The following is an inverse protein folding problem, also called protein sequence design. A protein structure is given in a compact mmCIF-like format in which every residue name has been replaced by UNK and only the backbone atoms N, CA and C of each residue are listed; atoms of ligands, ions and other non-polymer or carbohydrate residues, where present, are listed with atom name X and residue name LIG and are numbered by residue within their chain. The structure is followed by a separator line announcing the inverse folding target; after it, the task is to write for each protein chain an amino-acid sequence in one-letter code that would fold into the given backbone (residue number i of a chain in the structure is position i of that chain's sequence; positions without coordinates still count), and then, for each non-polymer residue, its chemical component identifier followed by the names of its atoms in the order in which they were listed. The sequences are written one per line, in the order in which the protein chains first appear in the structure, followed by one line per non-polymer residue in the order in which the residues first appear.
data_IF_009824002508
#
_entry.id   IF_009824002508
#
_cell.length_a   1.000
_cell.length_b   1.000
_cell.length_c   1.000
_cell.angle_alpha   90.00
_cell.angle_beta   90.00
_cell.angle_gamma   90.00
#
_symmetry.space_group_name_H-M   'P 1'
#
loop_
_entity.id
_entity.type
_entity.pdbx_description
1 polymer ?
#
# COMPACT_ATOMS: atom_id res chain seq x y z
N UNK A 1 -18.47 -2.52 -7.02
CA UNK A 1 -17.80 -3.83 -6.93
C UNK A 1 -18.86 -5.05 -7.27
N UNK A 2 -18.30 -5.63 -8.23
CA UNK A 2 -19.32 -6.94 -8.48
C UNK A 2 -19.78 -8.11 -6.95
N UNK A 3 -18.57 -8.01 -6.61
CA UNK A 3 -18.52 -8.51 -4.83
C UNK A 3 -19.09 -8.26 -4.07
N UNK A 4 -19.15 -7.04 -3.84
CA UNK A 4 -20.23 -6.28 -3.11
C UNK A 4 -21.79 -6.93 -2.81
N UNK A 5 -22.50 -7.27 -4.30
CA UNK A 5 -23.64 -7.17 -4.61
C UNK A 5 -24.11 -8.80 -3.55
N UNK A 6 -22.61 -9.73 -3.78
CA UNK A 6 -23.07 -10.83 -3.14
C UNK A 6 -22.77 -10.79 -1.63
N UNK A 7 -21.87 -10.29 -1.20
CA UNK A 7 -21.50 -10.54 0.10
C UNK A 7 -21.26 -9.26 0.89
N UNK A 8 -21.40 -8.02 0.35
CA UNK A 8 -21.41 -7.27 1.26
C UNK A 8 -19.82 -6.36 0.83
N UNK A 9 -20.06 -4.87 0.70
CA UNK A 9 -18.88 -4.31 0.79
C UNK A 9 -17.43 -4.45 1.76
N UNK A 10 -18.04 -4.45 2.96
CA UNK A 10 -16.62 -4.86 3.62
C UNK A 10 -16.57 -6.74 3.90
N UNK A 11 -16.80 -7.40 3.41
CA UNK A 11 -16.38 -8.07 3.32
C UNK A 11 -16.03 -8.47 2.00
N UNK A 12 -16.64 -8.21 1.07
CA UNK A 12 -15.86 -8.11 0.07
C UNK A 12 -14.07 -7.60 -0.31
N UNK A 13 -14.25 -6.65 0.41
CA UNK A 13 -13.02 -5.72 0.50
C UNK A 13 -11.83 -6.47 1.84
N UNK A 14 -12.59 -8.02 2.46
CA UNK A 14 -11.71 -8.10 3.34
C UNK A 14 -11.57 -9.23 2.42
N UNK A 15 -12.16 -10.21 1.68
CA UNK A 15 -11.90 -11.31 0.80
C UNK A 15 -10.80 -10.70 0.15
N UNK A 16 -10.79 -9.58 -0.81
CA UNK A 16 -9.58 -9.14 -1.63
C UNK A 16 -8.49 -9.25 -0.89
N UNK A 17 -8.03 -8.24 0.37
CA UNK A 17 -6.98 -8.05 1.06
C UNK A 17 -6.73 -9.34 1.39
N UNK A 18 -7.40 -10.48 2.07
CA UNK A 18 -6.68 -11.65 2.52
C UNK A 18 -6.27 -12.55 1.37
N UNK A 19 -6.90 -12.52 -0.03
CA UNK A 19 -6.11 -12.95 -1.13
C UNK A 19 -4.99 -12.99 -1.69
N UNK A 20 -4.59 -11.09 -1.18
CA UNK A 20 -3.59 -10.80 -1.88
C UNK A 20 -1.92 -11.23 -1.51
N UNK A 21 -1.72 -11.44 -0.52
CA UNK A 21 -0.50 -11.96 0.37
C UNK A 21 -0.58 -13.06 -0.74
N UNK A 22 -0.89 -14.82 -0.57
CA UNK A 22 -1.40 -15.47 -1.34
C UNK A 22 -1.00 -15.81 -2.70
N UNK A 23 -1.52 -14.59 -3.74
CA UNK A 23 -1.69 -14.56 -4.91
C UNK A 23 -0.11 -13.60 -5.16
N UNK A 24 0.09 -13.24 -4.52
CA UNK A 24 1.74 -12.64 -4.36
C UNK A 24 2.53 -13.68 -4.43
N UNK A 25 2.70 -14.61 -3.30
CA UNK A 25 3.30 -15.54 -3.23
C UNK A 25 3.38 -16.77 -4.81
N UNK A 26 2.32 -16.99 -5.08
CA UNK A 26 2.09 -17.53 -6.05
C UNK A 26 2.85 -17.12 -7.02
N UNK A 27 2.55 -15.67 -7.36
CA UNK A 27 3.19 -15.02 -8.48
C UNK A 27 4.57 -14.97 -8.47
N UNK A 28 5.19 -15.26 -7.64
CA UNK A 28 6.99 -15.28 -7.08
C UNK A 28 7.14 -16.23 -7.56
N UNK A 29 6.52 -17.46 -6.86
CA UNK A 29 7.10 -18.88 -7.37
C UNK A 29 6.99 -19.35 -8.22
N UNK A 30 5.62 -18.85 -9.06
CA UNK A 30 5.54 -18.99 -10.85
C UNK A 30 6.70 -18.37 -11.41
N UNK A 31 6.76 -17.30 -11.35
CA UNK A 31 8.36 -16.55 -11.93
C UNK A 31 9.60 -17.30 -11.55
N UNK A 32 9.48 -17.85 -10.50
CA UNK A 32 11.11 -18.39 -10.18
C UNK A 32 10.95 -19.82 -10.85
N UNK A 33 10.08 -20.51 -10.82
CA UNK A 33 9.91 -21.78 -11.63
C UNK A 33 9.86 -21.84 -13.23
N UNK A 34 9.51 -20.47 -13.31
CA UNK A 34 9.66 -19.64 -14.87
C UNK A 34 11.26 -19.51 -15.37
N UNK A 35 12.03 -19.01 -14.88
CA UNK A 35 13.38 -19.13 -14.95
C UNK A 35 14.28 -19.89 -14.72
N UNK A 36 13.84 -21.02 -13.56
CA UNK A 36 15.10 -21.41 -12.74
C UNK A 36 14.61 -23.24 -13.10
N UNK A 37 13.17 -23.27 -13.57
CA UNK A 37 12.68 -24.65 -13.72
C UNK A 37 12.25 -25.14 -12.48
N UNK A 38 12.30 -25.08 -11.19
CA UNK A 38 12.17 -24.93 -10.23
C UNK A 38 11.79 -23.92 -9.72
N UNK A 39 11.11 -24.16 -8.27
CA UNK A 39 11.09 -23.07 -6.87
C UNK A 39 12.48 -23.30 -6.24
N UNK A 40 13.44 -22.85 -6.48
CA UNK A 40 14.74 -22.72 -5.75
C UNK A 40 14.60 -22.39 -3.88
N UNK A 41 15.15 -22.89 -3.01
CA UNK A 41 15.19 -22.94 -1.52
C UNK A 41 14.76 -21.58 -0.96
N UNK A 42 15.83 -20.39 -2.07
CA UNK A 42 15.66 -19.27 -1.53
C UNK A 42 14.37 -18.51 -1.85
N UNK A 43 13.40 -19.08 -2.79
CA UNK A 43 12.23 -18.34 -2.69
C UNK A 43 11.27 -18.00 -1.55
N UNK A 44 11.69 -18.66 -0.52
CA UNK A 44 10.90 -19.11 0.91
C UNK A 44 11.51 -17.98 1.73
N UNK A 45 12.21 -17.50 1.32
CA UNK A 45 12.92 -16.01 1.83
C UNK A 45 12.04 -14.69 1.45
N UNK A 46 11.26 -14.90 0.29
CA UNK A 46 10.86 -13.95 -0.32
C UNK A 46 9.19 -13.83 0.67
N UNK A 47 8.86 -14.93 0.98
CA UNK A 47 7.67 -15.14 1.84
C UNK A 47 7.39 -13.70 2.84
N UNK A 48 8.15 -13.60 3.52
CA UNK A 48 7.70 -12.05 4.95
C UNK A 48 7.39 -10.36 3.89
N UNK A 49 7.71 -10.19 2.50
CA UNK A 49 7.95 -9.41 1.51
C UNK A 49 6.07 -9.54 0.91
N UNK A 50 5.63 -10.57 0.74
CA UNK A 50 4.30 -10.74 0.68
C UNK A 50 3.41 -9.75 1.65
N UNK A 51 3.79 -9.74 2.58
CA UNK A 51 3.25 -8.97 3.38
C UNK A 51 3.59 -7.46 4.11
N UNK A 52 4.67 -7.47 3.05
CA UNK A 52 5.90 -5.71 2.97
C UNK A 52 4.45 -4.52 3.30
N UNK A 53 5.02 -3.64 3.82
CA UNK A 53 4.49 -2.35 4.46
C UNK A 53 3.52 -1.81 3.54
N UNK A 54 4.04 -1.69 2.00
CA UNK A 54 2.94 -1.41 1.26
C UNK A 54 1.26 -1.85 1.14
N UNK A 55 1.34 -3.12 1.70
CA UNK A 55 0.24 -4.23 1.25
C UNK A 55 -0.47 -3.48 3.19
N UNK A 56 0.85 -3.52 4.12
CA UNK A 56 -0.10 -3.20 5.76
C UNK A 56 -0.74 -1.93 5.02
N UNK A 57 0.00 -1.01 4.82
CA UNK A 57 -0.34 0.59 4.54
C UNK A 57 -2.00 0.23 3.94
N UNK A 58 -2.14 -0.51 3.59
CA UNK A 58 -3.77 -0.42 2.35
C UNK A 58 -3.66 -0.17 0.95
N UNK A 59 -2.40 -0.18 0.22
CA UNK A 59 -2.39 -0.11 -0.86
C UNK A 59 -2.41 -1.73 -1.87
N UNK A 60 -3.88 -1.41 -1.56
CA UNK A 60 -4.50 -2.49 -2.11
C UNK A 60 -4.29 -3.10 -3.77
N UNK A 61 -4.57 -1.78 -4.31
CA UNK A 61 -4.49 -2.14 -5.49
C UNK A 61 -3.18 -2.21 -6.48
N UNK A 62 -2.27 -1.06 -5.97
CA UNK A 62 -1.05 -1.80 -6.39
C UNK A 62 -0.48 -2.70 -6.21
N UNK A 63 -0.68 -3.19 -4.85
CA UNK A 63 -0.93 -4.55 -4.35
C UNK A 63 -0.73 -5.63 -5.47
N UNK A 64 -2.17 -5.59 -5.99
CA UNK A 64 -2.75 -6.28 -6.86
C UNK A 64 -1.91 -6.42 -7.78
N UNK A 65 -1.64 -5.44 -8.46
CA UNK A 65 -1.04 -4.89 -9.76
C UNK A 65 0.46 -5.69 -9.55
N UNK A 66 0.79 -5.82 -8.61
CA UNK A 66 2.32 -5.92 -8.09
C UNK A 66 2.30 -7.43 -8.45
N UNK A 67 1.55 -8.28 -7.75
CA UNK A 67 1.45 -9.88 -7.95
C UNK A 67 0.92 -9.99 -9.20
N UNK A 68 0.19 -9.36 -10.09
CA UNK A 68 -0.28 -9.89 -11.36
C UNK A 68 0.92 -9.52 -12.32
N UNK A 69 2.03 -8.81 -11.81
CA UNK A 69 2.86 -8.82 -12.67
C UNK A 69 3.88 -10.07 -12.92
N UNK A 70 4.31 -10.31 -11.54
CA UNK A 70 4.57 -11.86 -10.85
C UNK A 70 4.18 -13.28 -11.91
N UNK A 71 3.13 -13.16 -11.83
CA UNK A 71 2.45 -13.55 -12.86
C UNK A 71 2.37 -13.88 -14.18
N UNK A 72 2.13 -12.18 -15.13
CA UNK A 72 2.37 -11.97 -16.29
C UNK A 72 4.03 -12.34 -16.71
N UNK A 73 4.89 -12.00 -15.96
CA UNK A 73 6.24 -12.08 -16.09
C UNK A 73 6.79 -13.78 -15.98
N UNK A 74 6.16 -14.64 -15.19
CA UNK A 74 5.95 -15.89 -15.93
C UNK A 74 5.77 -16.52 -16.80
N UNK A 75 4.70 -15.81 -17.22
CA UNK A 75 4.08 -16.58 -18.64
C UNK A 75 4.90 -16.05 -19.90
N UNK A 76 5.38 -15.04 -19.69
CA UNK A 76 6.30 -14.22 -20.51
C UNK A 76 7.68 -15.37 -20.63
N UNK A 77 8.58 -15.51 -19.90
CA UNK A 77 9.61 -16.49 -19.77
C UNK A 77 9.25 -17.80 -20.40
N UNK A 78 8.15 -18.43 -20.09
CA UNK A 78 7.41 -19.21 -20.79
C UNK A 78 7.10 -19.40 -22.68
N UNK A 79 6.33 -17.88 -23.00
CA UNK A 79 6.74 -17.60 -24.00
C UNK A 79 7.49 -17.16 -25.27
N UNK A 80 8.84 -17.49 -24.39
CA UNK A 80 10.18 -17.01 -25.02
C UNK A 80 10.42 -17.50 -26.48
N UNK A 81 10.12 -18.75 -26.81
CA UNK A 81 10.07 -19.10 -28.22
C UNK A 81 8.89 -18.66 -29.63
N UNK A 82 7.92 -17.94 -28.54
CA UNK A 82 6.73 -17.49 -29.22
C UNK A 82 6.69 -15.89 -29.42
N UNK A 83 7.16 -15.25 -29.92
CA UNK A 83 7.57 -13.90 -30.17
C UNK A 83 6.25 -13.11 -30.13
N UNK A 84 5.31 -13.68 -31.26
CA UNK A 84 4.83 -13.05 -32.28
C UNK A 84 3.22 -13.25 -30.85
N UNK A 85 3.06 -14.48 -30.05
CA UNK A 85 2.04 -14.83 -29.64
C UNK A 85 2.19 -13.61 -27.94
N UNK A 86 3.36 -13.61 -27.54
CA UNK A 86 3.79 -12.89 -26.82
C UNK A 86 3.80 -11.31 -26.91
N UNK A 87 3.98 -10.90 -28.49
CA UNK A 87 3.63 -9.64 -28.34
C UNK A 87 2.17 -9.23 -28.25
N UNK A 88 1.66 -9.94 -28.86
CA UNK A 88 -0.23 -9.86 -29.06
C UNK A 88 -0.76 -10.08 -27.93
N UNK A 89 -0.10 -11.13 -26.32
CA UNK A 89 -0.68 -11.29 -25.44
C UNK A 89 -0.48 -9.97 -24.46
N UNK A 90 0.79 -9.81 -24.53
CA UNK A 90 1.06 -8.59 -23.79
C UNK A 90 0.78 -7.10 -23.82
N UNK A 91 0.34 -6.81 -24.98
CA UNK A 91 -0.29 -5.67 -24.98
C UNK A 91 -1.68 -5.56 -24.20
N UNK A 92 -2.66 -6.55 -23.94
CA UNK A 92 -3.95 -6.39 -23.35
C UNK A 92 -3.55 -7.15 -21.85
N UNK A 93 -2.52 -7.54 -21.66
CA UNK A 93 -2.28 -8.01 -20.42
C UNK A 93 -1.80 -7.01 -19.64
N UNK A 94 -0.54 -6.18 -20.43
CA UNK A 94 0.15 -4.54 -19.81
C UNK A 94 -0.98 -3.40 -19.68
N UNK A 95 -2.04 -3.74 -20.02
CA UNK A 95 -3.04 -2.51 -20.04
C UNK A 95 -4.06 -2.92 -18.81
N UNK A 96 -4.16 -4.35 -18.40
CA UNK A 96 -5.02 -4.64 -17.37
C UNK A 96 -4.53 -4.39 -15.81
N UNK A 97 -2.92 -4.75 -16.19
CA UNK A 97 -2.27 -5.13 -14.74
C UNK A 97 -1.84 -3.00 -14.72
N UNK A 98 -2.05 -2.42 -15.82
CA UNK A 98 -2.22 -0.55 -15.80
C UNK A 98 -3.11 -0.13 -15.06
N UNK A 99 -4.34 -0.89 -15.52
CA UNK A 99 -5.93 -0.34 -14.69
C UNK A 99 -5.93 -0.62 -13.75
N UNK A 100 -5.30 -1.64 -12.93
CA UNK A 100 -5.75 -2.17 -11.41
C UNK A 100 -4.21 -1.46 -10.85
N UNK A 101 -3.22 -0.76 -11.02
CA UNK A 101 -2.34 0.04 -10.92
C UNK A 101 -0.90 0.15 -11.91
N UNK A 102 -0.83 1.33 -12.21
CA UNK A 102 0.52 1.91 -13.04
C UNK A 102 1.76 1.43 -12.77
N UNK A 103 2.25 1.31 -11.50
CA UNK A 103 3.51 0.45 -10.47
C UNK A 103 3.44 -1.00 -11.03
N UNK A 104 2.58 -1.89 -11.12
CA UNK A 104 2.44 -2.95 -11.76
C UNK A 104 2.90 -2.97 -12.83
N UNK A 105 2.31 -2.12 -14.19
CA UNK A 105 2.77 -2.30 -15.55
C UNK A 105 4.57 -2.11 -15.13
N UNK A 106 4.86 -1.28 -14.84
CA UNK A 106 6.27 -0.51 -14.07
C UNK A 106 7.65 -1.90 -13.96
N UNK A 107 6.77 -2.74 -12.73
CA UNK A 107 7.09 -3.70 -12.35
C UNK A 107 7.36 -4.51 -13.28
N UNK A 108 6.30 -5.19 -14.10
CA UNK A 108 6.37 -5.64 -15.41
C UNK A 108 7.68 -5.59 -16.05
N UNK A 109 7.57 -4.58 -16.72
CA UNK A 109 8.32 -3.71 -17.07
C UNK A 109 10.22 -4.43 -16.85
N UNK A 110 10.16 -3.94 -15.46
CA UNK A 110 11.62 -3.92 -15.02
C UNK A 110 11.87 -5.72 -15.14
N UNK A 111 10.90 -6.03 -14.72
CA UNK A 111 11.05 -7.95 -14.70
C UNK A 111 11.76 -8.37 -16.15
N UNK A 112 10.61 -7.78 -16.81
CA UNK A 112 10.54 -8.52 -18.09
C UNK A 112 12.26 -8.09 -18.85
N UNK A 113 12.66 -6.63 -18.68
CA UNK A 113 13.78 -6.14 -19.06
C UNK A 113 15.16 -6.55 -18.44
N UNK A 114 14.83 -7.15 -17.17
CA UNK A 114 16.12 -7.47 -16.60
C UNK A 114 16.41 -8.52 -16.94
N UNK A 115 15.44 -9.91 -16.97
CA UNK A 115 14.96 -11.49 -17.53
C UNK A 115 15.99 -10.87 -19.12
N UNK A 116 15.67 -10.55 -20.40
CA UNK A 116 15.98 -10.01 -21.49
C UNK A 116 17.60 -9.77 -21.49
N UNK A 117 17.78 -8.34 -21.31
CA UNK A 117 18.97 -7.96 -20.74
C UNK A 117 20.20 -8.82 -19.97
N UNK A 118 19.42 -9.63 -19.38
CA UNK A 118 20.62 -10.73 -18.65
C UNK A 118 20.92 -11.97 -19.55
N UNK A 119 19.72 -11.97 -20.60
CA UNK A 119 19.77 -13.16 -21.78
C UNK A 119 20.55 -12.75 -22.74
N UNK A 120 20.17 -11.24 -23.13
CA UNK A 120 21.03 -10.94 -23.81
C UNK A 120 22.71 -11.09 -23.44
N UNK A 121 22.92 -10.57 -22.50
CA UNK A 121 24.64 -10.34 -22.14
C UNK A 121 25.27 -11.87 -22.11
N UNK A 122 24.58 -13.44 -21.76
CA UNK A 122 24.59 -14.41 -22.07
C UNK A 122 24.93 -15.17 -23.45
N UNK A 123 24.54 -14.18 -24.23
CA UNK A 123 24.80 -14.52 -25.89
C UNK A 123 26.18 -13.66 -25.80
N UNK A 124 27.18 -14.50 -26.05
CA UNK A 124 28.95 -13.85 -25.95
C UNK A 124 29.08 -13.38 -27.42
N UNK A 125 28.08 -13.74 -28.35
CA UNK A 125 28.03 -13.19 -29.94
C UNK A 125 27.64 -11.85 -29.77
N UNK A 126 27.12 -11.30 -28.74
CA UNK A 126 25.81 -10.06 -29.31
C UNK A 126 27.24 -9.25 -28.83
N UNK A 127 27.33 -7.89 -29.29
CA UNK A 127 27.86 -6.54 -28.70
C UNK A 127 27.21 -5.76 -28.26
N UNK A 128 27.51 -5.30 -27.09
CA UNK A 128 27.19 -4.87 -25.78
C UNK A 128 25.91 -3.55 -26.44
N UNK A 129 25.97 -3.09 -27.41
CA UNK A 129 25.01 -2.19 -27.76
C UNK A 129 23.77 -3.16 -27.93
N UNK A 130 23.87 -4.03 -29.08
CA UNK A 130 23.44 -4.92 -29.36
C UNK A 130 22.66 -5.85 -28.37
N UNK A 131 23.28 -5.87 -27.14
CA UNK A 131 22.71 -6.45 -25.73
C UNK A 131 21.52 -5.84 -25.05
N UNK A 132 22.08 -4.34 -25.43
CA UNK A 132 20.99 -3.52 -24.59
C UNK A 132 19.43 -3.01 -25.69
N UNK A 133 20.13 -3.17 -26.38
CA UNK A 133 18.90 -2.07 -27.71
C UNK A 133 17.69 -3.65 -27.95
N UNK A 134 18.57 -4.79 -28.00
CA UNK A 134 17.39 -6.32 -28.53
C UNK A 134 16.35 -6.24 -27.24
N UNK A 135 17.00 -6.08 -26.38
CA UNK A 135 15.89 -6.03 -24.85
C UNK A 135 14.52 -5.08 -25.05
N UNK A 136 14.92 -3.97 -25.35
CA UNK A 136 13.73 -2.81 -25.14
C UNK A 136 12.70 -2.90 -26.42
N UNK A 137 13.61 -3.58 -27.78
CA UNK A 137 12.54 -3.88 -28.87
C UNK A 137 11.62 -5.04 -28.39
N UNK A 138 12.13 -6.19 -27.82
CA UNK A 138 11.30 -7.00 -27.31
C UNK A 138 10.60 -7.10 -26.28
N UNK A 139 10.71 -5.79 -25.41
CA UNK A 139 9.70 -5.51 -24.52
C UNK A 139 8.40 -4.11 -25.01
N UNK A 140 8.60 -3.82 -26.50
CA UNK A 140 8.31 -2.81 -26.94
C UNK A 140 6.64 -3.56 -26.98
N UNK A 141 5.91 -4.04 -26.81
CA UNK A 141 4.72 -4.16 -26.44
C UNK A 141 3.92 -3.66 -25.47
N UNK A 142 4.74 -3.64 -24.30
CA UNK A 142 4.79 -2.97 -22.90
C UNK A 142 4.34 -1.26 -22.90
N UNK A 143 5.21 -1.02 -24.78
CA UNK A 143 5.29 0.63 -24.41
C UNK A 143 3.57 1.03 -25.17
N UNK A 144 2.96 0.46 -25.41
CA UNK A 144 1.64 0.70 -26.00
C UNK A 144 0.70 1.74 -24.61
N UNK A 145 0.92 0.65 -23.55
CA UNK A 145 0.40 1.66 -22.29
C UNK A 145 0.74 2.61 -22.31
N UNK A 146 2.17 3.34 -22.35
CA UNK A 146 2.85 4.58 -21.92
C UNK A 146 2.30 5.82 -23.46
N UNK A 147 1.66 5.27 -24.80
CA UNK A 147 1.21 6.16 -25.13
C UNK A 147 -0.08 6.34 -24.75
N UNK A 148 -1.27 5.59 -24.33
CA UNK A 148 -1.69 6.06 -22.96
C UNK A 148 -2.09 6.80 -22.46
N UNK A 149 -1.04 6.90 -21.65
CA UNK A 149 -0.54 7.56 -20.45
C UNK A 149 -0.29 9.14 -20.73
N UNK A 150 0.75 9.33 -21.79
CA UNK A 150 1.15 10.29 -22.27
C UNK A 150 -0.20 11.21 -23.23
N UNK A 151 -0.66 10.49 -23.33
CA UNK A 151 -2.08 11.37 -24.04
C UNK A 151 -3.40 11.47 -23.02
N UNK A 152 -3.70 10.56 -21.92
CA UNK A 152 -4.25 10.59 -20.90
C UNK A 152 -4.57 12.16 -19.51
N UNK A 153 -2.94 12.58 -20.06
CA UNK A 153 -2.85 13.93 -19.32
C UNK A 153 -3.11 14.54 -19.86
N UNK A 154 -4.25 15.65 -19.77
CA UNK A 154 -5.05 16.68 -20.42
C UNK A 154 -6.01 17.19 -19.07
N UNK A 155 -4.97 17.93 -18.30
CA UNK A 155 -5.90 18.56 -17.13
C UNK A 155 -4.78 18.85 -15.50
N UNK A 156 -4.79 20.10 -15.24
CA UNK A 156 -4.47 21.06 -13.99
C UNK A 156 -3.28 20.37 -13.33
N UNK A 157 -1.98 20.60 -13.35
CA UNK A 157 -0.90 20.26 -12.54
C UNK A 157 -0.44 20.83 -11.04
N UNK A 158 -1.73 21.00 -10.66
CA UNK A 158 -1.63 21.31 -9.20
C UNK A 158 -1.03 20.26 -8.19
N UNK A 159 -0.68 18.93 -8.61
CA UNK A 159 -0.57 17.42 -7.78
C UNK A 159 1.30 17.75 -7.60
N UNK A 160 1.91 18.02 -6.80
CA UNK A 160 3.56 18.34 -6.55
C UNK A 160 3.60 16.61 -6.88
N UNK A 161 5.81 17.34 -7.19
CA UNK A 161 6.06 16.18 -7.52
C UNK A 161 7.45 16.35 -7.01
N UNK A 162 8.04 15.69 -5.40
CA UNK A 162 8.84 16.28 -4.92
C UNK A 162 9.76 14.88 -4.17
N UNK A 163 10.75 15.42 -3.96
CA UNK A 163 11.68 14.89 -3.05
C UNK A 163 12.85 13.71 -3.79
N UNK A 164 13.24 13.74 -4.87
CA UNK A 164 13.47 13.37 -5.55
C UNK A 164 15.77 11.89 -4.74
N UNK A 165 15.97 12.97 -4.60
CA UNK A 165 16.95 12.69 -4.06
C UNK A 165 17.41 12.70 -2.54
N UNK A 166 15.99 12.20 -1.63
CA UNK A 166 16.58 12.19 -0.07
C UNK A 166 17.26 10.66 0.14
N UNK A 167 18.12 10.30 0.12
CA UNK A 167 18.91 9.06 -0.19
C UNK A 167 18.83 8.46 1.36
N UNK A 168 18.98 9.74 2.68
CA UNK A 168 18.91 8.76 3.95
C UNK A 168 17.49 8.69 3.84
N UNK A 169 16.39 8.93 3.59
CA UNK A 169 15.03 8.84 3.71
C UNK A 169 14.83 7.63 3.07
N UNK A 170 15.36 7.16 1.91
CA UNK A 170 14.98 5.92 0.76
C UNK A 170 15.81 4.95 1.74
N UNK A 171 16.90 5.06 2.15
CA UNK A 171 17.61 3.97 3.12
C UNK A 171 16.85 3.50 4.73
N UNK A 172 16.44 4.21 5.06
CA UNK A 172 15.59 4.08 5.96
C UNK A 172 13.97 3.50 5.79
N UNK A 173 13.36 4.15 4.69
CA UNK A 173 12.49 3.25 3.82
C UNK A 173 12.52 1.87 3.80
N UNK A 174 13.96 1.70 3.39
CA UNK A 174 14.21 0.08 3.11
C UNK A 174 14.15 -1.16 4.60
N UNK A 175 14.67 -0.28 5.73
CA UNK A 175 14.25 -1.01 6.80
C UNK A 175 12.91 -1.05 7.46
N UNK A 176 11.87 -0.05 7.12
CA UNK A 176 10.77 -0.06 7.04
C UNK A 176 9.43 -0.88 6.15
N UNK A 177 10.72 -1.62 5.30
CA UNK A 177 9.56 -2.02 4.43
C UNK A 177 8.95 -3.80 4.84
N UNK A 178 9.33 -3.95 5.76
CA UNK A 178 8.56 -4.92 6.75
C UNK A 178 7.91 -5.13 8.04
N UNK A 179 8.16 -3.26 8.02
CA UNK A 179 7.03 -2.47 9.32
C UNK A 179 6.34 -3.16 9.62
N UNK A 180 5.27 -3.52 10.34
CA UNK A 180 4.31 -4.39 11.08
C UNK A 180 3.69 -3.75 12.67
N UNK A 181 3.75 -5.10 13.08
CA UNK A 181 3.36 -4.94 15.09
C UNK A 181 4.79 -4.97 15.72
N UNK A 182 5.95 -5.54 15.44
CA UNK A 182 6.72 -5.92 16.21
C UNK A 182 8.49 -4.92 15.78
N UNK A 183 9.02 -3.84 16.14
CA UNK A 183 9.96 -3.01 15.44
C UNK A 183 11.48 -4.22 15.50
N UNK A 184 11.25 -4.77 16.60
CA UNK A 184 12.49 -5.84 16.67
C UNK A 184 12.78 -7.15 15.70
N UNK A 185 11.75 -7.39 15.58
CA UNK A 185 11.29 -8.59 14.98
C UNK A 185 10.79 -8.31 13.13
N UNK A 186 10.68 -6.93 12.84
CA UNK A 186 10.31 -6.35 11.96
C UNK A 186 11.89 -6.08 11.15
N UNK A 187 12.85 -4.98 11.78
CA UNK A 187 14.40 -4.73 11.58
C UNK A 187 14.87 -6.22 11.03
N UNK A 188 14.49 -7.28 12.41
CA UNK A 188 15.33 -8.26 12.28
C UNK A 188 15.27 -9.22 10.93
N UNK A 189 13.34 -9.26 11.02
CA UNK A 189 13.52 -10.31 9.59
C UNK A 189 14.12 -9.38 8.07
N UNK A 190 14.13 -7.84 7.94
CA UNK A 190 15.06 -7.35 6.52
C UNK A 190 16.81 -7.39 6.88
N UNK A 191 17.05 -7.38 7.98
CA UNK A 191 18.65 -7.74 8.89
C UNK A 191 18.54 -9.41 8.03
N UNK A 192 17.92 -10.18 8.02
CA UNK A 192 18.17 -11.39 7.69
C UNK A 192 17.83 -11.98 6.59
N UNK A 193 17.33 -11.30 5.79
CA UNK A 193 17.13 -10.70 4.15
C UNK A 193 18.71 -10.06 3.35
N UNK A 194 18.67 -9.09 3.99
CA UNK A 194 20.15 -8.41 3.70
C UNK A 194 21.22 -9.41 4.14
N UNK A 195 21.26 -9.99 4.84
CA UNK A 195 22.22 -11.29 5.32
C UNK A 195 22.43 -12.41 4.39
N UNK A 196 21.41 -12.32 3.91
CA UNK A 196 20.93 -13.71 2.76
C UNK A 196 21.47 -13.19 1.19
N UNK A 197 21.09 -11.97 0.88
CA UNK A 197 21.87 -11.09 -0.07
C UNK A 197 23.36 -10.98 -0.23
N UNK A 198 23.87 -10.38 1.27
CA UNK A 198 25.53 -10.44 1.34
C UNK A 198 26.06 -11.61 1.28
N UNK A 199 25.44 -12.83 1.76
CA UNK A 199 26.11 -14.12 1.70
C UNK A 199 26.08 -14.16 0.22
N UNK A 200 25.47 -14.22 -0.70
CA UNK A 200 25.20 -14.28 -2.02
C UNK A 200 25.97 -13.43 -3.10
N UNK A 201 26.39 -12.65 -2.55
CA UNK A 201 27.11 -11.26 -3.11
C UNK A 201 28.84 -11.84 -2.90
N UNK A 202 29.08 -12.13 -1.47
CA UNK A 202 30.27 -13.04 -1.00
C UNK A 202 31.26 -13.43 -1.76
N UNK A 203 32.31 -13.45 -2.26
CA UNK A 203 33.06 -14.05 -3.39
C UNK A 203 33.87 -15.26 -2.49
N UNK A 204 32.85 -16.29 -3.21
CA UNK A 204 33.00 -18.23 -2.14
C UNK A 204 32.40 -18.98 -3.09
N UNK A 205 31.68 -19.71 -2.01
CA UNK A 205 30.69 -20.85 -2.40
C UNK A 205 29.17 -20.36 -2.78
N UNK A 206 28.78 -19.44 -2.50
CA UNK A 206 27.50 -19.07 -2.88
C UNK A 206 27.69 -18.11 -4.09
N UNK A 207 26.63 -17.67 -5.10
CA UNK A 207 26.44 -16.48 -6.48
C UNK A 207 24.94 -16.24 -6.60
N UNK A 208 25.47 -15.40 -7.50
CA UNK A 208 24.32 -14.30 -7.91
C UNK A 208 23.89 -15.22 -9.43
N UNK A 209 22.38 -15.25 -9.63
CA UNK A 209 22.10 -15.20 -10.73
C UNK A 209 21.48 -14.02 -12.25
N UNK A 210 22.18 -13.82 -12.57
CA UNK A 210 21.78 -12.82 -13.38
C UNK A 210 20.74 -12.24 -14.03
N UNK A 211 19.73 -13.58 -13.72
CA UNK A 211 18.29 -13.60 -15.19
C UNK A 211 17.44 -11.95 -13.66
N UNK A 212 17.09 -12.59 -12.43
CA UNK A 212 16.97 -11.67 -11.00
C UNK A 212 17.94 -10.71 -10.89
N UNK A 213 19.36 -10.95 -11.04
CA UNK A 213 20.26 -9.91 -10.29
C UNK A 213 20.20 -8.77 -11.36
N UNK A 214 19.77 -8.74 -12.18
CA UNK A 214 20.04 -7.67 -13.50
C UNK A 214 18.83 -6.99 -13.26
N UNK A 215 17.54 -7.61 -12.93
CA UNK A 215 16.00 -7.14 -12.60
C UNK A 215 15.88 -6.34 -10.68
N UNK A 216 17.00 -7.05 -9.97
CA UNK A 216 17.02 -5.79 -8.85
C UNK A 216 17.92 -4.70 -8.56
N UNK A 217 19.06 -5.34 -10.18
CA UNK A 217 19.58 -3.99 -10.39
C UNK A 217 19.44 -2.65 -10.50
N UNK A 218 18.17 -2.95 -11.85
CA UNK A 218 16.99 -2.07 -12.13
C UNK A 218 15.92 -1.75 -11.18
N UNK A 219 15.68 -2.51 -10.41
CA UNK A 219 15.08 -1.64 -9.40
C UNK A 219 15.46 -0.89 -7.89
N UNK A 220 16.93 -1.27 -8.00
CA UNK A 220 17.61 -0.27 -7.58
C UNK A 220 17.82 0.99 -8.15
N UNK A 221 17.67 0.82 -9.28
CA UNK A 221 18.19 2.11 -10.21
C UNK A 221 17.04 3.00 -9.70
N UNK A 222 15.57 2.31 -10.60
CA UNK A 222 14.54 2.90 -10.04
C UNK A 222 14.33 3.48 -9.01
N UNK A 223 15.10 3.00 -7.83
CA UNK A 223 14.63 3.61 -6.25
C UNK A 223 15.41 4.89 -6.50
N UNK A 224 16.12 4.97 -6.61
CA UNK A 224 17.55 6.31 -6.47
C UNK A 224 16.72 7.67 -7.78
N UNK A 225 16.15 6.93 -8.61
CA UNK A 225 15.45 7.79 -9.72
C UNK A 225 14.32 8.39 -10.03
N UNK A 226 13.59 7.42 -8.83
CA UNK A 226 12.08 7.69 -8.18
C UNK A 226 12.00 8.79 -7.33
N UNK A 227 11.24 10.01 -6.90
CA UNK A 227 10.99 10.73 -6.07
C UNK A 227 10.28 10.14 -4.76
N UNK A 228 9.94 10.39 -3.78
CA UNK A 228 9.46 10.53 -2.68
C UNK A 228 8.25 10.95 -3.33
N UNK A 229 7.34 11.72 -3.66
CA UNK A 229 6.25 12.21 -3.53
C UNK A 229 6.07 12.22 -5.65
N UNK A 230 5.33 11.64 -6.07
CA UNK A 230 4.74 11.47 -7.70
C UNK A 230 3.49 11.57 -7.47
N UNK A 231 2.85 13.51 -8.15
CA UNK A 231 1.05 13.58 -8.58
C UNK A 231 0.57 13.88 -7.22
N UNK A 232 1.42 14.27 -6.10
CA UNK A 232 0.24 14.51 -4.94
C UNK A 232 0.40 13.63 -4.29
N UNK A 233 1.20 12.07 -4.43
CA UNK A 233 1.18 10.86 -3.48
C UNK A 233 2.36 10.59 -2.99
N UNK A 234 2.57 10.40 -1.88
CA UNK A 234 3.42 10.02 -1.13
C UNK A 234 4.20 8.46 -0.95
N UNK A 235 4.81 8.53 -1.02
CA UNK A 235 6.02 6.45 -0.69
C UNK A 235 5.84 6.09 -2.21
N UNK A 236 5.90 7.27 -3.12
CA UNK A 236 6.33 6.61 -4.43
C UNK A 236 7.74 5.69 -4.75
N UNK A 237 8.89 6.00 -3.79
CA UNK A 237 10.07 5.12 -4.04
C UNK A 237 9.88 4.16 -3.02
N UNK A 238 8.99 4.40 -1.61
CA UNK A 238 9.21 3.49 -0.78
C UNK A 238 8.58 2.45 -0.96
N UNK A 239 7.29 2.32 -1.67
CA UNK A 239 6.88 1.37 -2.50
C UNK A 239 7.50 -0.14 -3.09
N UNK A 240 8.47 0.36 -3.67
CA UNK A 240 10.02 -0.49 -4.83
C UNK A 240 10.32 -0.99 -3.78
N UNK A 241 10.77 -1.09 -2.71
CA UNK A 241 11.95 -2.16 -1.92
C UNK A 241 11.24 -3.14 -1.87
N UNK A 242 10.03 -3.54 -1.76
CA UNK A 242 9.66 -5.19 -1.33
C UNK A 242 9.82 -6.23 -2.75
N UNK A 243 10.00 -5.04 -4.44
CA UNK A 243 10.08 -5.84 -5.36
C UNK A 243 11.76 -6.20 -5.64
N UNK A 244 12.16 -4.91 -4.90
CA UNK A 244 13.49 -5.06 -5.17
C UNK A 244 14.38 -6.30 -4.32
N UNK A 245 13.94 -6.75 -2.94
CA UNK A 245 13.79 -7.46 -2.11
C UNK A 245 14.12 -8.60 -2.68
N UNK A 246 12.53 -8.73 -3.13
CA UNK A 246 11.88 -9.95 -3.90
C UNK A 246 12.68 -10.48 -5.02
N UNK A 247 13.54 -9.60 -5.95
CA UNK A 247 14.10 -9.95 -6.66
C UNK A 247 15.71 -10.46 -6.70
N UNK A 248 16.02 -9.68 -5.66
CA UNK A 248 17.23 -9.82 -4.90
C UNK A 248 17.69 -11.23 -4.35
N UNK A 249 16.56 -11.44 -3.67
CA UNK A 249 16.39 -13.04 -2.50
C UNK A 249 16.32 -14.02 -4.19
N UNK A 250 15.89 -13.93 -5.14
CA UNK A 250 15.69 -15.20 -5.73
C UNK A 250 16.80 -14.84 -6.96
N UNK A 251 17.88 -14.02 -6.86
CA UNK A 251 18.58 -14.05 -7.39
C UNK A 251 20.08 -15.00 -6.79
N UNK A 252 20.20 -14.97 -5.43
CA UNK A 252 20.79 -15.48 -4.23
C UNK A 252 20.85 -16.98 -4.92
N UNK A 253 21.77 -17.55 -4.95
CA UNK A 253 22.33 -19.12 -5.61
C UNK A 253 22.93 -19.51 -3.91
N UNK A 254 22.45 -20.26 -3.48
CA UNK A 254 23.37 -21.51 -2.55
C UNK A 254 24.07 -22.81 -3.04
N UNK A 255 25.08 -23.07 -2.47
CA UNK A 255 26.13 -23.69 -2.51
C UNK A 255 25.38 -25.54 -2.65
N UNK A 256 25.85 -26.15 -3.52
CA UNK A 256 25.57 -27.70 -3.81
C UNK A 256 26.09 -28.49 -3.65
N UNK A 257 27.74 -28.26 -3.01
CA UNK A 257 28.39 -28.87 -2.34
C UNK A 257 27.90 -29.51 -0.98
N UNK A 258 28.29 -31.05 -1.52
CA UNK A 258 28.34 -32.11 0.56
C UNK A 258 28.78 -31.15 1.48
N UNK A 259 29.67 -30.39 1.58
CA UNK A 259 29.82 -29.82 2.71
C UNK A 259 29.00 -28.34 3.32
N UNK A 260 27.99 -27.80 2.05
CA UNK A 260 27.22 -27.17 2.13
C UNK A 260 25.66 -27.29 2.75
N UNK A 261 25.49 -28.52 2.03
CA UNK A 261 24.36 -29.30 2.22
C UNK A 261 23.31 -28.87 3.17
N UNK A 262 24.15 -28.35 4.42
CA UNK A 262 23.37 -28.11 5.45
C UNK A 262 22.89 -26.44 5.49
N UNK A 263 23.45 -25.86 4.73
CA UNK A 263 22.87 -24.22 4.50
C UNK A 263 21.75 -24.42 3.69
N UNK A 264 21.74 -25.35 2.53
CA UNK A 264 20.61 -25.27 1.33
C UNK A 264 19.32 -26.07 2.28
N UNK A 265 19.84 -26.65 3.47
CA UNK A 265 18.24 -27.07 4.28
C UNK A 265 18.16 -25.92 5.30
N UNK A 266 18.93 -25.57 5.99
CA UNK A 266 18.60 -24.70 7.03
C UNK A 266 18.15 -23.26 6.60
N UNK A 267 18.34 -22.65 5.86
CA UNK A 267 17.79 -21.56 4.89
C UNK A 267 16.19 -21.03 4.58
N UNK A 268 16.09 -22.29 4.24
CA UNK A 268 14.54 -22.09 3.71
C UNK A 268 13.75 -22.97 4.92
N UNK A 269 14.36 -23.21 5.89
CA UNK A 269 13.68 -23.54 7.32
C UNK A 269 13.55 -22.59 7.95
N UNK A 270 14.47 -22.15 8.48
CA UNK A 270 14.52 -20.69 9.24
C UNK A 270 14.23 -19.50 8.47
N UNK A 271 13.92 -19.05 7.32
CA UNK A 271 13.05 -18.27 6.55
C UNK A 271 11.51 -18.65 6.59
N UNK A 272 10.87 -19.59 6.55
CA UNK A 272 9.38 -20.40 6.73
C UNK A 272 9.13 -19.82 8.24
N UNK A 273 9.94 -20.48 8.86
CA UNK A 273 9.84 -20.22 10.83
C UNK A 273 9.51 -18.93 10.95
N UNK A 274 10.41 -17.74 10.22
CA UNK A 274 10.29 -16.47 10.70
C UNK A 274 8.73 -15.87 9.86
N UNK A 275 8.84 -16.40 8.79
CA UNK A 275 7.35 -16.35 8.17
C UNK A 275 6.52 -16.25 9.11
N UNK A 276 6.13 -17.57 9.86
CA UNK A 276 5.45 -17.92 10.54
C UNK A 276 5.04 -17.16 11.93
N UNK A 277 6.45 -16.74 12.15
CA UNK A 277 6.62 -16.21 13.31
C UNK A 277 5.83 -14.77 13.41
N UNK A 278 6.39 -13.94 12.13
CA UNK A 278 5.55 -12.67 12.05
C UNK A 278 4.25 -12.76 11.62
N UNK A 279 3.63 -14.33 10.92
CA UNK A 279 2.20 -14.54 10.84
C UNK A 279 1.32 -14.53 12.11
N UNK A 280 2.12 -14.74 13.27
CA UNK A 280 1.35 -15.03 14.39
C UNK A 280 1.33 -13.74 14.83
N UNK A 281 2.30 -12.98 14.80
CA UNK A 281 2.84 -11.81 15.42
C UNK A 281 1.47 -10.36 14.90
N UNK A 282 1.26 -10.80 13.66
CA UNK A 282 0.16 -9.91 12.77
C UNK A 282 -0.74 -10.74 13.21
N UNK A 283 -1.49 -11.90 13.24
CA UNK A 283 -2.90 -12.31 13.76
C UNK A 283 -3.03 -11.72 15.20
N UNK A 284 -2.02 -11.43 16.08
CA UNK A 284 -2.29 -11.06 17.00
C UNK A 284 -2.93 -9.92 17.20
N UNK A 285 -1.46 -8.63 16.66
CA UNK A 285 -2.24 -7.25 16.25
C UNK A 285 -3.34 -7.15 15.70
N UNK A 286 -3.81 -8.51 14.67
CA UNK A 286 -4.96 -7.75 14.41
C UNK A 286 -6.21 -8.14 15.08
N UNK A 287 -6.32 -9.02 15.67
CA UNK A 287 -7.36 -9.16 17.19
C UNK A 287 -7.19 -8.36 17.89
N UNK A 288 -6.53 -7.51 18.20
CA UNK A 288 -6.26 -6.13 19.22
C UNK A 288 -7.02 -5.12 17.66
N UNK A 289 -7.08 -5.40 17.01
CA UNK A 289 -7.24 -3.73 16.35
C UNK A 289 -8.62 -3.99 16.21
N UNK A 290 -8.96 -5.18 15.37
CA UNK A 290 -10.89 -5.62 16.23
C UNK A 290 -11.12 -5.74 16.72
N UNK A 291 -10.50 -5.54 17.98
CA UNK A 291 -11.48 -5.44 19.50
C UNK A 291 -11.32 -3.99 19.77
N UNK A 292 -10.34 -2.83 19.36
CA UNK A 292 -10.41 -1.76 19.38
C UNK A 292 -11.81 -0.86 18.63
N UNK A 293 -12.03 -1.22 17.25
CA UNK A 293 -11.97 -1.32 15.59
C UNK A 293 -13.96 -1.37 16.02
N UNK A 294 -14.03 -2.51 16.74
CA UNK A 294 -15.18 -2.46 17.08
C UNK A 294 -16.04 -1.89 18.48
N UNK A 295 -15.20 -0.97 19.16
CA UNK A 295 -15.60 -0.23 20.25
C UNK A 295 -15.46 0.98 19.82
N UNK A 296 -14.94 1.53 19.08
CA UNK A 296 -14.27 3.19 18.22
C UNK A 296 -15.89 3.05 17.37
N UNK A 297 -16.25 2.30 16.76
CA UNK A 297 -17.59 1.88 15.56
C UNK A 297 -18.93 2.04 15.77
N UNK A 298 -18.59 1.91 17.89
CA UNK A 298 -20.03 1.77 18.13
C UNK A 298 -21.21 3.49 18.25
N UNK A 299 -20.79 4.45 18.15
CA UNK A 299 -21.00 5.91 17.81
C UNK A 299 -22.12 5.30 16.11
N UNK A 300 -21.24 4.93 15.41
CA UNK A 300 -22.07 4.84 14.20
C UNK A 300 -23.54 4.24 14.06
N UNK A 301 -23.63 3.35 15.05
CA UNK A 301 -25.16 3.40 14.89
C UNK A 301 -26.24 4.41 15.28
N UNK A 302 -25.93 5.65 15.54
CA UNK A 302 -26.37 6.89 16.19
C UNK A 302 -26.77 7.64 15.20
N UNK A 303 -25.54 7.61 14.36
CA UNK A 303 -25.69 8.41 13.14
C UNK A 303 -26.92 8.21 11.98
N UNK A 304 -27.37 10.01 11.91
CA UNK A 304 -28.86 9.40 10.64
C UNK A 304 -27.90 8.72 9.28
N UNK A 305 -29.06 7.71 8.40
CA UNK A 305 -28.78 7.56 6.85
C UNK A 305 -28.59 8.97 6.57
N UNK A 306 -27.24 8.69 5.28
CA UNK A 306 -27.48 10.24 4.22
C UNK A 306 -26.54 11.27 5.23
N UNK A 307 -26.42 11.20 6.72
CA UNK A 307 -25.69 12.65 7.29
C UNK A 307 -23.90 12.72 7.08
N UNK A 308 -24.10 13.97 7.05
CA UNK A 308 -22.88 15.00 6.94
C UNK A 308 -21.78 14.83 8.13
N UNK A 309 -20.73 14.54 8.06
CA UNK A 309 -20.36 13.89 9.21
C UNK A 309 -18.50 14.66 9.45
N UNK A 310 -18.40 15.50 10.05
CA UNK A 310 -17.05 16.23 10.34
C UNK A 310 -16.31 15.43 11.42
N UNK A 311 -15.21 14.69 10.54
CA UNK A 311 -14.04 14.03 11.40
C UNK A 311 -13.35 14.78 12.10
N UNK A 312 -12.67 14.80 13.37
CA UNK A 312 -11.17 14.94 13.41
C UNK A 312 -10.76 13.89 14.38
N UNK A 313 -9.49 13.37 13.80
CA UNK A 313 -8.49 12.44 14.56
C UNK A 313 -7.27 13.48 14.77
N UNK A 314 -6.87 13.27 16.21
CA UNK A 314 -5.80 13.71 16.67
C UNK A 314 -4.23 12.75 16.19
N UNK A 315 -3.50 13.02 15.98
CA UNK A 315 -2.05 12.40 15.14
C UNK A 315 -1.34 12.87 16.42
N UNK A 316 -0.79 11.86 16.97
CA UNK A 316 0.65 12.22 18.19
C UNK A 316 1.80 13.20 17.53
N UNK A 317 2.44 13.75 18.24
CA UNK A 317 3.67 14.08 17.68
C UNK A 317 4.88 13.31 17.18
N UNK A 318 5.63 13.64 16.55
CA UNK A 318 6.42 12.55 16.13
C UNK A 318 7.66 12.38 16.89
N UNK A 319 8.19 11.01 17.31
CA UNK A 319 8.04 9.88 16.05
C UNK A 319 7.05 9.34 16.18
N UNK A 320 6.54 8.69 14.98
CA UNK A 320 5.52 8.01 14.65
C UNK A 320 5.98 6.38 14.95
N UNK A 321 4.85 6.15 15.96
CA UNK A 321 4.78 4.91 16.56
C UNK A 321 5.35 3.31 15.31
N UNK A 322 6.03 2.69 15.60
CA UNK A 322 6.28 1.78 14.59
C UNK A 322 5.12 0.87 14.23
N UNK A 323 4.15 0.80 15.23
CA UNK A 323 2.87 0.12 15.38
C UNK A 323 1.93 0.96 14.85
N UNK A 324 1.73 1.38 13.47
CA UNK A 324 0.52 2.50 13.14
C UNK A 324 -0.58 1.99 14.00
N UNK A 325 -1.53 3.77 14.32
CA UNK A 325 -3.02 3.18 15.20
C UNK A 325 -3.93 2.86 14.33
N UNK A 326 -3.82 3.06 12.91
CA UNK A 326 -4.66 2.64 12.04
C UNK A 326 -6.44 2.84 12.03
N UNK A 327 -6.42 3.41 13.34
CA UNK A 327 -7.86 4.77 13.17
C UNK A 327 -8.11 5.98 12.50
N UNK A 328 -7.17 6.26 11.68
CA UNK A 328 -7.28 7.93 11.53
C UNK A 328 -7.87 7.71 9.92
N UNK A 329 -8.38 6.73 9.61
CA UNK A 329 -9.58 6.61 8.61
C UNK A 329 -11.20 5.88 9.08
N UNK A 330 -10.79 5.55 10.36
CA UNK A 330 -11.43 4.03 10.83
C UNK A 330 -13.44 5.15 10.13
N UNK A 331 -13.53 6.11 11.08
CA UNK A 331 -14.73 6.89 10.66
C UNK A 331 -15.70 6.84 9.55
N UNK A 332 -14.72 6.43 8.06
CA UNK A 332 -15.28 6.42 6.49
C UNK A 332 -15.83 4.97 6.58
N UNK A 333 -16.06 3.84 7.28
CA UNK A 333 -16.36 2.96 7.32
C UNK A 333 -18.08 3.55 7.30
N UNK A 334 -18.88 5.27 8.49
CA UNK A 334 -19.84 5.37 8.34
C UNK A 334 -20.34 6.00 6.57
N UNK A 335 -19.45 6.07 6.12
CA UNK A 335 -19.48 6.13 4.34
C UNK A 335 -20.73 4.62 4.51
N UNK A 336 -20.18 3.46 4.37
CA UNK A 336 -20.75 1.77 3.95
C UNK A 336 -21.67 1.87 5.07
N UNK A 337 -21.96 2.00 6.15
CA UNK A 337 -22.82 1.35 6.92
C UNK A 337 -24.35 2.40 7.08
N UNK A 338 -24.03 3.68 6.32
CA UNK A 338 -24.81 4.61 7.37
C UNK A 338 -25.10 5.92 5.97
N UNK A 339 -24.37 5.26 4.81
CA UNK A 339 -24.29 6.46 3.33
C UNK A 339 -24.20 7.61 3.68
N UNK A 340 -22.99 8.15 4.69
CA UNK A 340 -22.85 9.14 5.08
C UNK A 340 -21.44 9.65 4.61
N UNK A 341 -22.02 11.49 4.55
CA UNK A 341 -20.37 11.49 3.70
C UNK A 341 -19.64 12.26 5.09
N UNK A 342 -18.27 11.72 4.66
CA UNK A 342 -17.03 11.81 5.88
C UNK A 342 -15.98 12.94 5.22
N UNK A 343 -15.94 13.44 5.83
CA UNK A 343 -14.33 14.70 5.63
C UNK A 343 -12.95 14.01 5.51
N UNK A 344 -12.84 12.88 5.37
CA UNK A 344 -12.50 11.79 4.96
C UNK A 344 -11.90 11.31 4.01
N UNK A 345 -13.11 11.86 2.77
CA UNK A 345 -13.25 11.77 1.44
C UNK A 345 -12.82 13.03 1.29
N UNK A 346 -11.47 13.36 0.59
CA UNK A 346 -11.46 15.01 0.52
C UNK A 346 -10.82 14.60 -0.92
N UNK A 347 -10.34 15.66 -1.87
CA UNK A 347 -10.29 16.18 -3.05
C UNK A 347 -8.53 17.08 -3.38
N UNK A 348 -8.16 16.46 -4.10
CA UNK A 348 -6.51 16.97 -4.47
C UNK A 348 -6.84 17.25 -5.91
N UNK A 349 -6.62 18.48 -6.34
CA UNK A 349 -6.75 19.06 -7.84
C UNK A 349 -5.90 18.20 -8.76
N UNK A 350 -6.23 17.06 -10.10
CA UNK A 350 -5.30 16.89 -10.37
C UNK A 350 -5.12 14.95 -10.27
N UNK A 351 -5.24 14.91 -8.85
CA UNK A 351 -4.92 13.58 -8.07
C UNK A 351 -5.97 12.86 -8.96
N UNK A 352 -7.99 12.90 -8.60
CA UNK A 352 -8.79 11.91 -8.49
C UNK A 352 -9.51 12.38 -9.28
N UNK A 353 -9.89 10.92 -10.36
CA UNK A 353 -11.38 11.72 -11.30
C UNK A 353 -12.43 12.03 -10.62
N UNK A 354 -12.48 11.50 -9.20
CA UNK A 354 -13.95 11.85 -8.44
C UNK A 354 -13.83 12.86 -7.50
N UNK A 355 -14.64 13.84 -7.40
CA UNK A 355 -14.79 14.79 -6.07
C UNK A 355 -15.39 14.26 -5.00
N UNK A 356 -15.33 15.61 -4.07
CA UNK A 356 -16.34 15.31 -2.64
C UNK A 356 -16.82 16.63 -3.12
N UNK A 357 -18.07 16.53 -3.11
CA UNK A 357 -19.01 17.76 -3.49
C UNK A 357 -19.34 18.91 -1.72
N UNK A 358 -19.09 18.15 -0.73
CA UNK A 358 -19.42 18.59 0.18
C UNK A 358 -18.22 19.39 0.81
N UNK A 359 -18.44 20.52 1.87
CA UNK A 359 -17.28 21.32 2.35
C UNK A 359 -15.97 21.70 1.75
N UNK A 360 -16.72 21.46 0.07
CA UNK A 360 -15.85 22.00 -1.00
C UNK A 360 -15.14 23.42 -0.52
N UNK A 361 -13.79 24.04 -1.05
CA UNK A 361 -13.04 25.04 -0.82
C UNK A 361 -12.90 25.41 0.67
N UNK A 362 -12.86 24.53 1.49
CA UNK A 362 -12.62 24.27 2.90
C UNK A 362 -11.77 23.96 3.29
N UNK A 363 -11.28 23.82 4.68
CA UNK A 363 -10.08 22.91 5.09
C UNK A 363 -10.56 21.84 5.49
N UNK A 364 -11.96 21.61 5.36
CA UNK A 364 -12.33 20.09 5.37
C UNK A 364 -12.56 19.50 4.24
N UNK A 365 -12.23 19.09 3.30
CA UNK A 365 -12.19 18.82 1.82
C UNK A 365 -11.16 18.77 0.90
N UNK A 366 -9.77 19.63 1.95
CA UNK A 366 -8.14 19.12 1.48
C UNK A 366 -7.71 17.85 2.10
N UNK A 367 -6.66 17.31 1.83
CA UNK A 367 -5.85 16.46 2.41
C UNK A 367 -4.81 17.23 3.26
N UNK A 368 -4.51 17.00 4.66
CA UNK A 368 -5.63 16.24 5.39
C UNK A 368 -6.64 17.14 5.83
N UNK A 369 -7.96 16.89 5.92
CA UNK A 369 -9.40 17.27 6.32
C UNK A 369 -9.51 16.67 7.49
N UNK A 370 -9.24 15.16 8.00
CA UNK A 370 -9.52 15.16 8.88
C UNK A 370 -8.35 14.83 10.53
N UNK A 371 -7.23 15.18 10.15
CA UNK A 371 -6.06 15.44 10.84
C UNK A 371 -6.03 16.29 12.04
N UNK A 372 -5.93 16.59 13.37
CA UNK A 372 -5.39 17.34 13.90
C UNK A 372 -3.97 16.73 14.31
N UNK A 373 -3.28 18.19 14.15
CA UNK A 373 -2.02 17.58 14.52
C UNK A 373 -0.92 18.95 15.24
N UNK A 374 -0.33 18.53 16.34
CA UNK A 374 0.53 20.20 16.85
C UNK A 374 2.07 19.88 16.16
N UNK A 375 2.60 21.13 15.57
CA UNK A 375 3.69 20.49 14.50
C UNK A 375 4.62 21.11 16.06
N UNK A 376 4.21 21.81 16.65
CA UNK A 376 5.48 22.49 18.15
C UNK A 376 5.19 21.59 19.34
N UNK A 377 4.39 20.29 19.06
CA UNK A 377 4.36 19.53 19.93
C UNK A 377 3.46 19.86 21.96
N UNK A 378 3.04 20.72 21.72
CA UNK A 378 2.89 21.51 23.06
C UNK A 378 1.26 21.03 23.48
N UNK A 379 0.49 20.44 22.51
CA UNK A 379 -0.45 19.93 23.16
C UNK A 379 -1.80 19.97 21.76
N UNK A 380 -2.45 18.74 21.85
CA UNK A 380 -3.45 19.29 20.71
C UNK A 380 -4.52 20.01 20.66
N UNK A 381 -4.94 20.01 22.32
CA UNK A 381 -6.52 21.01 22.63
C UNK A 381 -6.59 22.24 21.61
N UNK A 382 -5.15 23.10 22.15
CA UNK A 382 -5.58 24.58 21.10
C UNK A 382 -5.42 24.76 20.00
N UNK A 383 -5.02 23.63 19.11
CA UNK A 383 -5.33 22.93 17.76
C UNK A 383 -6.79 22.79 17.05
N UNK A 384 -6.82 21.73 18.31
CA UNK A 384 -8.54 21.05 18.19
C UNK A 384 -9.40 21.99 18.49
N UNK A 385 -9.37 23.42 19.23
CA UNK A 385 -10.25 24.65 19.34
C UNK A 385 -10.40 25.42 18.66
N UNK A 386 -8.73 25.53 17.54
CA UNK A 386 -8.97 26.36 16.35
C UNK A 386 -9.76 25.22 15.15
N UNK A 387 -9.79 24.31 14.76
CA UNK A 387 -10.49 23.35 13.49
C UNK A 387 -11.84 23.52 13.99
N UNK A 388 -12.22 23.17 15.32
CA UNK A 388 -13.75 23.59 15.28
C UNK A 388 -13.94 24.97 15.06
N UNK A 389 -13.56 25.59 15.97
CA UNK A 389 -13.93 27.08 14.99
C UNK A 389 -14.11 27.26 13.82
N UNK A 390 -13.35 26.48 13.19
CA UNK A 390 -13.52 26.64 11.42
C UNK A 390 -14.02 25.97 10.85
N UNK A 391 -15.07 25.21 11.36
CA UNK A 391 -16.11 24.22 11.25
C UNK A 391 -16.96 24.53 10.44
N UNK A 392 -17.06 24.15 9.06
CA UNK A 392 -18.10 25.35 8.42
C UNK A 392 -19.73 24.27 8.60
N UNK A 393 -20.33 24.76 9.94
CA UNK A 393 -21.65 24.07 10.51
C UNK A 393 -22.91 23.91 9.68
N UNK A 394 -23.07 24.89 8.78
CA UNK A 394 -24.25 24.34 7.50
C UNK A 394 -23.75 22.94 6.99
N UNK A 395 -22.70 22.68 6.39
CA UNK A 395 -22.47 21.67 5.61
C UNK A 395 -22.39 20.25 6.47
N UNK A 396 -22.43 20.33 8.07
CA UNK A 396 -22.36 18.96 8.82
C UNK A 396 -23.35 18.54 9.51
N UNK A 397 -23.89 17.37 9.87
CA UNK A 397 -25.03 17.42 10.90
C UNK A 397 -24.47 17.34 12.13
N UNK A 398 -23.03 16.43 12.14
CA UNK A 398 -22.39 15.32 13.32
C UNK A 398 -20.75 16.16 12.98
N UNK A 399 -20.52 16.17 14.47
CA UNK A 399 -18.72 16.11 14.44
C UNK A 399 -18.26 15.07 15.58
N UNK A 400 -17.57 14.20 15.13
CA UNK A 400 -16.64 13.55 15.62
C UNK A 400 -15.43 13.15 15.38
N UNK A 401 -15.37 13.33 17.30
CA UNK A 401 -13.77 13.49 17.43
C UNK A 401 -12.91 12.38 17.86
N UNK A 402 -12.06 11.61 17.12
CA UNK A 402 -10.96 10.59 17.79
C UNK A 402 -9.72 10.98 18.41
N UNK A 403 -9.17 10.30 19.40
CA UNK A 403 -7.65 10.24 20.15
C UNK A 403 -8.14 11.76 20.80
N UNK A 404 -8.91 12.43 21.50
CA UNK A 404 -9.10 13.17 22.17
C UNK A 404 -9.38 13.13 23.80
N UNK A 405 -7.98 13.79 24.87
CA UNK A 405 -8.38 13.18 26.23
C UNK A 405 -9.64 14.15 26.30
N UNK A 406 -10.66 13.59 27.47
CA UNK A 406 -11.69 14.01 27.86
C UNK A 406 -11.57 15.62 28.19
N UNK A 407 -10.70 15.75 28.63
CA UNK A 407 -10.55 17.52 29.00
C UNK A 407 -10.41 18.08 28.35
N UNK A 408 -9.88 17.50 26.87
CA UNK A 408 -9.71 18.50 25.69
C UNK A 408 -11.16 18.56 24.56
N UNK A 409 -11.93 17.88 25.29
CA UNK A 409 -13.31 17.71 24.68
C UNK A 409 -14.07 19.00 24.73
N UNK A 410 -14.72 19.63 23.60
CA UNK A 410 -15.11 21.17 23.29
C UNK A 410 -16.57 20.72 24.61
N UNK A 411 -16.96 21.52 25.02
CA UNK A 411 -18.60 22.16 25.60
C UNK A 411 -18.96 23.70 25.32
N UNK A 412 -19.79 23.48 23.84
CA UNK A 412 -20.33 24.30 23.65
C UNK A 412 -21.83 24.69 23.18
N UNK A 413 -22.55 25.75 23.03
CA UNK A 413 -23.67 25.76 23.47
C UNK A 413 -24.50 25.08 22.28
N UNK A 414 -23.79 24.76 21.04
CA UNK A 414 -24.18 23.96 19.70
C UNK A 414 -23.74 22.91 19.59
N UNK A 415 -23.05 21.81 20.67
CA UNK A 415 -22.21 20.71 20.39
C UNK A 415 -23.20 19.75 21.35
N UNK A 416 -24.56 19.39 20.74
CA UNK A 416 -24.76 17.98 21.93
C UNK A 416 -24.47 16.38 21.70
N UNK A 417 -23.87 16.36 22.78
CA UNK A 417 -23.28 15.20 22.78
C UNK A 417 -24.34 14.04 22.92
N UNK A 418 -24.17 13.03 21.52
CA UNK A 418 -25.69 11.97 21.55
C UNK A 418 -24.49 10.63 22.03
N UNK A 419 -23.05 10.42 21.47
CA UNK A 419 -22.15 9.27 22.11
C UNK A 419 -21.05 9.39 22.89
N UNK A 420 -20.40 9.33 23.94
CA UNK A 420 -19.52 9.17 24.30
C UNK A 420 -18.62 7.86 24.92
N UNK A 421 -17.81 7.78 24.62
CA UNK A 421 -16.45 7.15 25.78
C UNK A 421 -15.15 7.43 26.14
N UNK A 422 -14.48 6.42 26.52
CA UNK A 422 -12.93 6.85 26.87
C UNK A 422 -12.23 7.52 25.76
N UNK A 423 -12.67 7.07 24.07
CA UNK A 423 -11.35 7.44 23.20
C UNK A 423 -12.40 8.33 22.35
N UNK A 424 -13.45 8.66 22.31
CA UNK A 424 -14.03 8.90 21.20
C UNK A 424 -15.53 9.59 21.70
N UNK A 425 -15.73 10.72 20.92
CA UNK A 425 -17.27 11.47 21.24
C UNK A 425 -17.65 11.88 19.60
N UNK A 426 -19.27 11.78 19.99
CA UNK A 426 -20.09 12.32 18.48
C UNK A 426 -21.28 13.18 19.21
N UNK A 427 -20.69 14.25 18.60
CA UNK A 427 -21.65 15.14 18.89
C UNK A 427 -22.62 15.71 17.20
N UNK A 428 -24.22 15.81 17.60
CA UNK A 428 -24.79 16.38 17.17
C UNK A 428 -24.72 18.07 16.85
N UNK A 429 -24.95 18.28 15.85
CA UNK A 429 -24.37 19.91 15.83
C UNK A 429 -25.88 20.45 15.61
N UNK A 430 -26.05 21.40 16.48
CA UNK A 430 -27.55 22.30 16.30
C UNK A 430 -27.31 23.53 15.61
N UNK A 431 -27.86 24.13 14.58
CA UNK A 431 -28.12 24.97 14.30
C UNK A 431 -29.07 25.77 14.81
N UNK A 432 -28.98 26.89 15.08
CA UNK A 432 -29.84 27.50 15.84
C UNK A 432 -30.40 27.78 14.74
N UNK A 433 -30.72 27.85 13.51
CA UNK A 433 -31.45 28.47 12.32
C UNK A 433 -32.32 27.05 11.49
N UNK A 434 -31.77 25.46 12.22
CA UNK A 434 -32.62 24.40 11.40
C UNK A 434 -33.62 24.10 12.36
N UNK A 435 -34.89 23.85 12.50
CA UNK A 435 -35.86 22.48 12.54
C UNK A 435 -35.31 21.05 12.85
N UNK A 436 -35.45 20.89 14.50
CA UNK A 436 -35.11 19.53 14.71
C UNK A 436 -36.07 18.48 13.66
N UNK A 437 -35.30 17.85 12.74
CA UNK A 437 -36.28 16.82 12.02
C UNK A 437 -36.66 16.03 13.33
N UNK A 438 -37.89 15.48 13.55
CA UNK A 438 -38.41 14.54 14.49
C UNK A 438 -37.56 13.04 14.41
N UNK A 439 -37.36 12.74 14.98
CA UNK A 439 -36.37 11.15 15.22
C UNK A 439 -38.33 10.10 14.45
N UNK A 440 -38.38 10.05 13.52
CA UNK A 440 -39.42 9.25 13.26
C UNK A 440 -39.11 7.48 14.52
N UNK A 441 -39.82 8.14 15.19
CA UNK A 441 -40.37 6.30 16.05
C UNK A 441 -40.94 5.89 15.37
N UNK A 442 -40.59 4.59 14.94
CA UNK A 442 -41.36 3.45 14.53
C UNK A 442 -42.59 3.30 15.63
N UNK A 443 -43.79 3.45 15.28
CA UNK A 443 -45.09 3.14 15.47
C UNK A 443 -45.15 1.78 14.91
N UNK A 444 -44.71 0.90 15.74
CA UNK A 444 -45.50 -0.32 15.46
C UNK A 444 -46.55 -0.38 15.63
N UNK A 445 -47.83 -0.47 14.50
CA UNK A 445 -49.07 -0.72 14.38
C UNK A 445 -49.41 -2.31 13.71
N UNK A 446 -49.90 -3.00 14.63
CA UNK A 446 -50.96 -4.40 13.81
C UNK A 446 -50.47 -4.93 12.86
#
# INVERSE_FOLDING_TARGET
MPLAWSFGLERAVWLVAALLPPLMIWGVFRAAKAVYGEVPPTAIATLPFALAYPYQYGMVNFWLAGALSFHAFAWWVRLQDRNVLRSVLFVPIGFAIWVCHVYGWAILGILVEGYEVSRAFRDRDAGYVRALATPVVRSSPLIAVMVVLVFSRTGNLGAETVGWFRILWKLENGFHTLQDQWMPLDIASVVAALGLIAFGLYKGRAGMDSRFGMAAMLFAVALVVIPYQLFGSGYADARIFPFLFIAAILSVRLPVDFACARVTRIVPIAFALLFALRMMVSAVGYLEYQTAYSRHLLPVSHIERGARIAVLVGIPCLPANWRMSRIEHLPSLALVRRDAFINTQWSIPGGQLLHAEHAAGTTFNGDPAQYVTDPECTGLGPVLAKRIAQLPRCDFDYLWLFHFAPQSRPRHSGLVPIYRDEATILYRLMDENKPLKEATGSALGS
#
